data_IF_681065239417
#
_entry.id   IF_681065239417
#
_cell.length_a   1.000
_cell.length_b   1.000
_cell.length_c   1.000
_cell.angle_alpha   90.00
_cell.angle_beta   90.00
_cell.angle_gamma   90.00
#
_symmetry.space_group_name_H-M   'P 1'
#
loop_
_entity.id
_entity.type
_entity.pdbx_description
1 polymer ?
#
# COMPACT_ATOMS: atom_id res chain seq x y z
N UNK A 1 24.62 -15.15 -19.63
CA UNK A 1 24.84 -16.31 -20.31
C UNK A 1 25.29 -17.57 -19.33
N UNK A 2 24.47 -18.75 -19.76
CA UNK A 2 24.38 -19.76 -18.81
C UNK A 2 25.72 -20.73 -18.73
N UNK A 3 26.75 -20.67 -17.81
CA UNK A 3 28.08 -21.64 -17.85
C UNK A 3 27.91 -22.62 -17.65
N UNK A 4 27.35 -23.61 -18.04
CA UNK A 4 27.34 -25.06 -18.01
C UNK A 4 28.70 -25.68 -17.58
N UNK A 5 28.77 -26.16 -16.67
CA UNK A 5 30.37 -26.74 -16.06
C UNK A 5 30.77 -27.58 -16.77
N UNK A 6 30.40 -28.23 -17.93
CA UNK A 6 30.46 -29.02 -19.02
C UNK A 6 31.53 -28.66 -20.01
N UNK A 7 31.40 -27.48 -19.85
CA UNK A 7 31.95 -26.71 -21.48
C UNK A 7 33.41 -25.81 -20.50
N UNK A 8 34.28 -26.87 -20.13
CA UNK A 8 35.43 -26.38 -20.18
C UNK A 8 36.27 -25.96 -21.22
N UNK A 9 37.26 -24.41 -21.02
CA UNK A 9 37.68 -23.73 -22.39
C UNK A 9 38.83 -24.96 -22.65
N UNK A 10 38.94 -24.38 -23.64
CA UNK A 10 40.79 -24.88 -24.00
C UNK A 10 42.21 -24.42 -22.70
N UNK A 11 42.94 -25.17 -22.56
CA UNK A 11 43.76 -24.68 -21.18
C UNK A 11 44.89 -23.53 -21.32
N UNK A 12 44.80 -23.39 -23.24
CA UNK A 12 45.96 -22.64 -23.71
C UNK A 12 45.68 -21.22 -23.44
N UNK A 13 43.92 -21.44 -23.67
CA UNK A 13 43.05 -19.79 -23.58
C UNK A 13 43.06 -19.16 -22.42
N UNK A 14 44.10 -17.99 -21.79
CA UNK A 14 44.32 -17.43 -20.51
C UNK A 14 43.02 -16.36 -20.35
N UNK A 15 42.27 -16.10 -21.04
CA UNK A 15 41.15 -15.07 -20.76
C UNK A 15 40.19 -16.23 -20.77
N UNK A 16 39.50 -17.23 -21.16
CA UNK A 16 39.12 -17.73 -21.73
C UNK A 16 38.89 -18.71 -20.07
N UNK A 17 40.33 -19.11 -19.94
CA UNK A 17 40.59 -19.83 -18.40
C UNK A 17 39.72 -19.22 -17.17
N UNK A 18 40.34 -17.91 -17.03
CA UNK A 18 39.97 -16.90 -15.63
C UNK A 18 38.90 -16.94 -15.87
N UNK A 19 38.26 -16.16 -16.97
CA UNK A 19 36.72 -15.82 -17.02
C UNK A 19 35.80 -17.45 -16.74
N UNK A 20 36.06 -18.91 -16.82
CA UNK A 20 35.74 -19.73 -16.20
C UNK A 20 35.96 -20.20 -14.49
N UNK A 21 37.18 -19.96 -14.03
CA UNK A 21 36.94 -19.81 -12.65
C UNK A 21 36.47 -18.98 -11.76
N UNK A 22 36.60 -17.44 -12.41
CA UNK A 22 35.73 -16.47 -11.74
C UNK A 22 34.04 -16.53 -11.47
N UNK A 23 34.05 -17.28 -12.75
CA UNK A 23 32.60 -17.50 -13.05
C UNK A 23 31.90 -18.46 -12.23
N UNK A 24 33.06 -19.59 -12.01
CA UNK A 24 32.59 -21.02 -11.42
C UNK A 24 32.63 -20.67 -9.29
N UNK A 25 33.74 -19.26 -9.18
CA UNK A 25 34.01 -19.34 -7.44
C UNK A 25 32.57 -18.58 -7.80
N UNK A 26 32.45 -17.62 -8.30
CA UNK A 26 31.30 -16.76 -8.16
C UNK A 26 29.96 -17.63 -8.01
N UNK A 27 29.54 -18.66 -8.62
CA UNK A 27 28.29 -19.36 -8.92
C UNK A 27 28.32 -20.19 -7.59
N UNK A 28 29.51 -21.10 -7.34
CA UNK A 28 29.23 -22.20 -6.64
C UNK A 28 29.79 -21.72 -5.09
N UNK A 29 30.92 -20.56 -4.72
CA UNK A 29 31.70 -20.15 -4.04
C UNK A 29 31.52 -18.76 -3.66
N UNK A 30 30.25 -18.72 -3.78
CA UNK A 30 30.36 -16.29 -4.03
C UNK A 30 31.01 -15.85 -2.83
N UNK A 31 31.28 -16.26 -1.76
CA UNK A 31 31.80 -15.61 -0.15
C UNK A 31 33.24 -15.62 -0.96
N UNK A 32 34.15 -16.41 -1.78
CA UNK A 32 35.58 -16.62 -1.73
C UNK A 32 35.76 -15.61 -2.60
N UNK A 33 34.83 -14.60 -3.97
CA UNK A 33 34.63 -13.90 -5.16
C UNK A 33 36.09 -12.59 -4.01
N UNK A 34 35.87 -11.98 -2.98
CA UNK A 34 36.29 -11.28 -2.91
C UNK A 34 37.86 -10.99 -2.42
N UNK A 35 38.51 -12.49 -2.60
CA UNK A 35 39.75 -13.10 -2.31
C UNK A 35 40.43 -13.43 -3.64
N UNK A 36 39.93 -13.19 -4.67
CA UNK A 36 40.43 -14.21 -6.14
C UNK A 36 41.71 -13.17 -6.39
N UNK A 37 41.22 -12.24 -6.59
CA UNK A 37 42.55 -11.00 -6.58
C UNK A 37 43.76 -11.21 -5.94
N UNK A 38 43.79 -11.31 -4.29
CA UNK A 38 44.85 -11.72 -3.54
C UNK A 38 45.50 -13.20 -3.91
N UNK A 39 44.66 -14.25 -3.91
CA UNK A 39 45.12 -15.13 -3.90
C UNK A 39 45.98 -15.02 -5.12
N UNK A 40 45.62 -14.77 -6.82
CA UNK A 40 45.99 -14.66 -7.58
C UNK A 40 47.73 -14.15 -7.48
N UNK A 41 47.87 -12.89 -6.63
CA UNK A 41 48.94 -12.04 -6.54
C UNK A 41 49.94 -13.25 -5.93
N UNK A 42 49.19 -13.76 -4.73
CA UNK A 42 50.13 -14.78 -3.87
C UNK A 42 50.33 -16.38 -4.90
N UNK A 43 49.30 -16.41 -5.73
CA UNK A 43 49.73 -18.11 -6.50
C UNK A 43 51.07 -17.19 -7.65
N UNK A 44 50.94 -16.03 -8.24
CA UNK A 44 52.05 -15.50 -8.92
C UNK A 44 53.15 -15.48 -8.34
N UNK A 45 53.18 -15.13 -7.00
CA UNK A 45 54.84 -14.79 -6.18
C UNK A 45 55.56 -16.46 -5.85
N UNK A 46 53.72 -17.36 -5.64
CA UNK A 46 54.64 -19.09 -5.75
C UNK A 46 54.89 -19.37 -6.76
N UNK A 47 54.72 -19.34 -7.91
CA UNK A 47 54.93 -19.92 -9.11
C UNK A 47 56.43 -19.30 -9.89
N UNK A 48 56.72 -17.95 -9.29
CA UNK A 48 57.47 -17.08 -9.69
C UNK A 48 58.84 -18.03 -8.61
N UNK A 49 58.77 -18.05 -7.51
CA UNK A 49 59.60 -18.61 -6.78
C UNK A 49 59.91 -20.22 -7.01
N UNK A 50 58.96 -20.80 -7.37
CA UNK A 50 59.31 -21.92 -7.75
C UNK A 50 59.93 -22.45 -8.62
N UNK A 51 59.79 -21.63 -10.39
CA UNK A 51 60.15 -21.64 -11.29
C UNK A 51 61.80 -21.40 -11.18
N UNK A 52 61.74 -20.22 -10.99
CA UNK A 52 63.74 -19.87 -10.44
C UNK A 52 63.92 -20.86 -9.27
N UNK A 53 63.74 -21.18 -8.18
CA UNK A 53 64.48 -21.55 -7.10
C UNK A 53 64.70 -23.21 -7.43
N UNK A 54 63.43 -23.77 -7.85
CA UNK A 54 63.25 -25.19 -7.77
C UNK A 54 63.49 -26.05 -9.19
N UNK A 55 63.43 -25.20 -10.20
CA UNK A 55 63.58 -25.72 -11.61
C UNK A 55 64.73 -24.73 -12.24
N UNK A 56 65.11 -24.05 -11.49
CA UNK A 56 65.96 -22.83 -12.25
C UNK A 56 65.90 -22.53 -14.05
N UNK A 57 64.65 -22.30 -13.84
CA UNK A 57 64.43 -21.52 -15.90
C UNK A 57 64.43 -20.07 -15.51
N UNK A 58 64.63 -19.58 -16.83
CA UNK A 58 65.19 -18.33 -16.59
C UNK A 58 64.53 -17.53 -18.10
N UNK A 59 63.44 -18.47 -18.12
CA UNK A 59 62.57 -17.69 -19.09
C UNK A 59 61.07 -19.05 -19.66
N UNK A 60 59.99 -18.35 -18.93
CA UNK A 60 59.10 -19.46 -19.18
C UNK A 60 58.11 -19.25 -20.29
N UNK A 61 57.41 -19.98 -20.99
CA UNK A 61 56.76 -19.57 -21.96
C UNK A 61 55.22 -19.19 -21.12
N UNK A 62 54.50 -17.68 -21.95
CA UNK A 62 53.41 -17.35 -21.38
C UNK A 62 52.00 -18.29 -20.79
N UNK A 63 52.05 -19.02 -22.24
CA UNK A 63 51.09 -20.19 -22.00
C UNK A 63 50.84 -20.98 -20.61
N UNK A 64 51.99 -21.42 -20.34
CA UNK A 64 51.90 -22.71 -19.23
C UNK A 64 52.15 -21.68 -17.94
N UNK A 65 52.96 -20.72 -17.85
CA UNK A 65 53.00 -19.74 -16.84
C UNK A 65 52.25 -19.25 -16.49
N UNK A 66 51.13 -18.70 -17.00
CA UNK A 66 49.82 -18.41 -16.65
C UNK A 66 48.77 -19.70 -16.10
N UNK A 67 48.82 -20.76 -16.74
CA UNK A 67 48.27 -21.96 -16.72
C UNK A 67 48.83 -22.39 -15.26
N UNK A 68 50.38 -22.17 -14.83
CA UNK A 68 50.34 -22.69 -13.27
C UNK A 68 50.01 -21.88 -12.27
N UNK A 69 50.04 -20.48 -12.47
CA UNK A 69 49.27 -19.41 -11.62
C UNK A 69 48.10 -19.85 -11.53
N UNK A 70 47.31 -19.82 -12.66
CA UNK A 70 45.63 -20.11 -12.14
C UNK A 70 45.40 -21.99 -11.29
N UNK A 71 46.12 -22.41 -11.77
CA UNK A 71 46.29 -23.71 -10.99
C UNK A 71 46.49 -23.52 -9.48
N UNK A 72 47.55 -23.22 -9.27
CA UNK A 72 48.22 -22.29 -7.84
C UNK A 72 46.83 -21.68 -7.38
N UNK A 73 46.37 -20.89 -7.90
CA UNK A 73 45.43 -20.26 -7.54
C UNK A 73 44.10 -20.72 -6.94
N UNK A 74 43.66 -21.61 -7.85
CA UNK A 74 42.58 -22.96 -7.61
C UNK A 74 42.44 -23.66 -6.45
N UNK A 75 44.28 -24.17 -6.11
CA UNK A 75 44.41 -24.97 -4.94
C UNK A 75 44.88 -24.15 -3.80
N UNK A 76 44.78 -22.70 -3.83
CA UNK A 76 45.18 -22.21 -2.44
C UNK A 76 43.20 -21.62 -2.25
N UNK A 77 42.78 -21.48 -3.44
CA UNK A 77 41.14 -20.92 -2.89
C UNK A 77 40.54 -22.13 -2.12
N UNK A 78 41.13 -23.21 -2.47
CA UNK A 78 39.93 -24.45 -1.77
C UNK A 78 40.94 -25.13 -0.87
N UNK A 79 41.76 -24.75 -0.87
CA UNK A 79 42.57 -25.61 0.37
C UNK A 79 41.75 -26.21 1.56
N UNK A 80 40.87 -24.69 2.26
CA UNK A 80 40.60 -24.99 3.29
C UNK A 80 39.35 -26.02 2.91
N UNK A 81 39.10 -26.42 2.55
CA UNK A 81 37.64 -27.58 1.87
C UNK A 81 38.31 -28.71 2.14
N UNK A 82 39.45 -29.39 1.98
CA UNK A 82 40.21 -30.55 1.97
C UNK A 82 39.64 -31.19 1.27
N UNK A 83 39.00 -32.71 1.29
CA UNK A 83 38.01 -33.45 0.56
C UNK A 83 36.80 -33.18 -0.39
N UNK A 84 36.48 -32.39 0.20
CA UNK A 84 35.17 -31.09 -0.20
C UNK A 84 35.82 -30.37 -1.63
N UNK A 85 36.65 -30.14 -1.93
CA UNK A 85 37.35 -29.40 -2.98
C UNK A 85 37.67 -29.58 -4.19
N UNK A 86 36.44 -28.68 -4.98
CA UNK A 86 36.62 -29.15 -6.45
C UNK A 86 37.70 -29.31 -7.10
N UNK A 87 37.59 -30.41 -7.74
CA UNK A 87 38.81 -31.08 -8.93
C UNK A 87 39.06 -29.91 -10.08
N UNK A 88 40.81 -29.78 -9.62
CA UNK A 88 41.21 -28.93 -11.45
C UNK A 88 40.45 -28.99 -12.34
N UNK A 89 39.76 -28.31 -12.97
CA UNK A 89 39.05 -28.55 -14.14
C UNK A 89 39.59 -29.43 -15.54
N UNK A 90 40.69 -28.83 -15.52
CA UNK A 90 41.86 -29.55 -17.04
C UNK A 90 42.58 -30.59 -16.35
N UNK A 91 42.24 -31.82 -17.07
CA UNK A 91 42.92 -33.05 -16.68
C UNK A 91 44.65 -33.04 -17.73
N UNK A 92 44.75 -31.90 -18.32
CA UNK A 92 45.98 -32.04 -19.31
C UNK A 92 46.33 -30.05 -19.68
N UNK A 93 47.35 -29.93 -19.33
CA UNK A 93 47.30 -28.85 -19.26
C UNK A 93 48.08 -28.02 -20.93
N UNK A 94 48.50 -26.70 -21.36
CA UNK A 94 49.61 -26.48 -21.83
C UNK A 94 50.55 -27.36 -22.02
N UNK A 95 51.27 -27.34 -23.46
CA UNK A 95 53.23 -28.31 -23.04
C UNK A 95 53.77 -27.14 -22.52
N UNK A 96 54.86 -27.32 -21.57
CA UNK A 96 55.62 -26.46 -21.34
C UNK A 96 56.61 -25.64 -22.45
N UNK A 97 56.40 -26.45 -23.02
CA UNK A 97 58.07 -25.87 -24.19
C UNK A 97 56.66 -24.86 -25.23
N UNK A 98 55.25 -24.84 -24.93
CA UNK A 98 54.26 -24.07 -26.03
C UNK A 98 54.93 -22.74 -26.24
N UNK A 99 55.39 -22.03 -27.37
CA UNK A 99 56.24 -21.01 -26.97
C UNK A 99 55.20 -20.32 -27.91
N UNK A 100 53.93 -20.16 -28.59
CA UNK A 100 52.88 -19.81 -29.37
C UNK A 100 52.70 -18.34 -28.40
N UNK A 101 52.15 -18.06 -27.60
CA UNK A 101 51.96 -17.07 -26.95
C UNK A 101 53.48 -16.11 -26.60
N UNK A 102 54.35 -16.54 -27.02
CA UNK A 102 55.67 -16.03 -26.50
C UNK A 102 56.10 -16.44 -24.94
N UNK A 103 57.60 -15.46 -24.32
CA UNK A 103 57.97 -15.53 -23.08
C UNK A 103 56.78 -15.17 -22.35
N UNK A 104 57.07 -15.45 -20.99
CA UNK A 104 55.99 -14.35 -20.42
C UNK A 104 56.60 -13.30 -19.70
N UNK A 105 55.70 -12.43 -19.76
CA UNK A 105 56.76 -10.60 -19.43
C UNK A 105 56.46 -10.49 -18.25
N UNK A 106 55.00 -11.44 -17.19
CA UNK A 106 55.21 -10.91 -16.26
C UNK A 106 56.36 -11.50 -15.68
N UNK A 107 56.63 -12.80 -16.01
CA UNK A 107 57.89 -13.41 -15.18
C UNK A 107 58.92 -12.95 -14.99
N UNK A 108 59.25 -12.08 -16.86
CA UNK A 108 60.47 -11.36 -16.77
C UNK A 108 60.80 -9.87 -15.96
N UNK A 109 59.53 -9.33 -16.06
CA UNK A 109 59.67 -8.32 -15.23
C UNK A 109 60.08 -8.50 -13.99
N UNK A 110 58.87 -9.19 -13.13
CA UNK A 110 59.36 -9.74 -12.18
C UNK A 110 61.20 -10.22 -11.83
N UNK A 111 62.09 -11.52 -12.67
CA UNK A 111 63.07 -11.48 -12.67
C UNK A 111 64.48 -10.44 -12.64
N UNK A 112 63.82 -9.20 -13.25
CA UNK A 112 64.55 -7.47 -13.59
C UNK A 112 64.16 -7.27 -12.26
N UNK A 113 63.36 -7.01 -11.83
CA UNK A 113 63.12 -6.46 -10.45
C UNK A 113 63.67 -6.93 -8.84
N UNK A 114 64.05 -8.52 -9.39
CA UNK A 114 64.86 -9.37 -8.48
C UNK A 114 66.44 -9.20 -9.00
N UNK A 115 66.32 -8.36 -9.47
CA UNK A 115 68.00 -8.31 -10.06
C UNK A 115 68.76 -9.63 -10.36
N UNK A 116 67.79 -10.90 -11.01
CA UNK A 116 67.88 -11.90 -12.29
C UNK A 116 68.04 -11.90 -13.09
N UNK A 117 69.37 -12.94 -13.92
CA UNK A 117 69.48 -13.42 -14.97
C UNK A 117 67.92 -13.00 -16.26
N UNK A 118 67.89 -12.63 -17.19
CA UNK A 118 67.28 -12.77 -18.05
C UNK A 118 67.49 -12.71 -19.67
N UNK A 119 66.96 -13.68 -20.26
CA UNK A 119 67.24 -14.14 -21.81
C UNK A 119 67.04 -12.99 -22.29
N UNK A 120 67.84 -11.73 -22.78
CA UNK A 120 67.88 -10.97 -23.60
C UNK A 120 68.27 -11.60 -25.14
N UNK A 121 67.17 -11.91 -26.43
CA UNK A 121 67.85 -12.02 -27.48
C UNK A 121 68.08 -10.91 -28.64
N UNK A 122 69.58 -11.07 -28.67
CA UNK A 122 70.58 -9.69 -29.54
C UNK A 122 70.14 -9.08 -30.81
N UNK A 123 68.82 -9.59 -31.45
CA UNK A 123 68.05 -9.44 -32.63
C UNK A 123 67.32 -7.82 -32.75
N UNK A 124 67.17 -7.08 -31.78
CA UNK A 124 66.60 -5.98 -31.54
C UNK A 124 67.12 -4.88 -31.74
N UNK A 125 68.33 -4.86 -31.89
CA UNK A 125 69.15 -3.23 -31.67
C UNK A 125 69.53 -3.05 -33.35
N UNK A 126 69.39 -2.91 -34.41
CA UNK A 126 69.87 -2.64 -35.62
C UNK A 126 69.34 -1.99 -36.41
N UNK A 127 68.20 -1.08 -36.20
CA UNK A 127 67.44 -0.15 -36.88
C UNK A 127 67.00 1.07 -36.11
N UNK A 128 67.89 2.61 -35.86
CA UNK A 128 68.20 3.59 -35.28
C UNK A 128 68.15 4.51 -35.71
N UNK A 129 67.60 5.34 -36.66
CA UNK A 129 66.70 6.10 -36.27
C UNK A 129 65.38 6.84 -37.17
N UNK A 130 65.68 6.56 -38.32
CA UNK A 130 63.66 6.68 -39.06
C UNK A 130 62.82 6.17 -38.32
N UNK A 131 62.87 5.02 -37.93
CA UNK A 131 61.11 4.70 -37.36
C UNK A 131 60.98 5.14 -35.95
N UNK A 132 61.96 5.27 -35.46
CA UNK A 132 61.72 5.87 -33.86
C UNK A 132 60.81 8.13 -34.36
N UNK A 133 61.37 8.38 -35.64
CA UNK A 133 61.31 9.78 -35.23
C UNK A 133 59.50 9.60 -36.11
N UNK A 134 59.14 8.51 -36.78
CA UNK A 134 57.61 7.92 -36.82
C UNK A 134 57.26 7.63 -36.22
N UNK A 135 57.51 6.72 -35.32
CA UNK A 135 56.65 6.32 -33.68
C UNK A 135 56.50 7.56 -33.06
N UNK A 136 57.34 8.46 -32.83
CA UNK A 136 57.33 9.98 -31.90
C UNK A 136 56.21 10.53 -32.45
N UNK A 137 55.93 10.80 -34.02
CA UNK A 137 55.39 11.80 -34.69
C UNK A 137 53.80 11.00 -34.49
N UNK A 138 53.97 9.82 -34.70
CA UNK A 138 52.54 9.02 -34.31
C UNK A 138 52.18 9.07 -32.94
N UNK A 139 52.80 8.79 -32.05
CA UNK A 139 52.55 8.83 -30.53
C UNK A 139 52.00 10.17 -30.46
N UNK A 140 52.68 11.65 -30.65
CA UNK A 140 52.14 12.57 -30.61
C UNK A 140 50.78 12.82 -30.68
N UNK A 141 50.20 12.27 -32.26
CA UNK A 141 49.30 12.47 -33.15
C UNK A 141 48.23 11.64 -32.28
N UNK A 142 48.91 10.97 -31.46
CA UNK A 142 47.53 10.14 -31.13
C UNK A 142 47.27 10.35 -29.50
N UNK A 143 48.33 11.14 -28.88
CA UNK A 143 48.47 12.24 -27.25
C UNK A 143 46.98 13.35 -27.88
N UNK A 144 47.73 13.88 -29.17
CA UNK A 144 46.59 14.68 -29.49
C UNK A 144 45.25 14.64 -29.54
N UNK A 145 44.91 12.81 -30.52
CA UNK A 145 43.13 12.24 -30.42
C UNK A 145 43.26 12.21 -28.84
N UNK A 146 43.65 11.31 -28.13
CA UNK A 146 43.17 11.05 -26.92
C UNK A 146 42.94 12.76 -25.97
N UNK A 147 43.58 13.48 -25.89
CA UNK A 147 43.91 14.79 -25.63
C UNK A 147 42.72 15.55 -25.96
N UNK A 148 41.51 15.49 -27.14
CA UNK A 148 40.24 15.77 -27.60
C UNK A 148 39.64 14.32 -26.78
N UNK A 149 39.44 13.36 -27.41
CA UNK A 149 38.25 12.34 -26.79
C UNK A 149 38.49 12.50 -25.24
N UNK A 150 39.58 13.06 -24.39
CA UNK A 150 39.38 13.21 -22.81
C UNK A 150 38.34 14.29 -22.35
N UNK A 151 38.69 15.49 -23.43
CA UNK A 151 37.66 16.95 -23.33
C UNK A 151 36.39 16.50 -23.71
N UNK A 152 36.13 15.93 -24.77
CA UNK A 152 34.77 15.47 -25.08
C UNK A 152 34.05 14.38 -23.83
N UNK A 153 34.54 13.82 -23.35
CA UNK A 153 34.30 12.97 -22.37
C UNK A 153 33.78 13.52 -20.81
N UNK A 154 34.95 14.52 -20.92
CA UNK A 154 34.33 15.28 -19.50
C UNK A 154 33.40 16.19 -20.37
N UNK A 155 32.82 17.00 -20.91
CA UNK A 155 31.77 17.74 -21.06
C UNK A 155 30.72 16.61 -20.88
N UNK A 156 30.84 15.31 -21.62
CA UNK A 156 29.46 14.30 -21.75
C UNK A 156 29.35 14.16 -20.55
N UNK A 157 30.22 13.83 -19.29
CA UNK A 157 30.37 13.40 -18.12
C UNK A 157 29.50 14.68 -17.17
N UNK A 158 29.60 15.89 -17.37
CA UNK A 158 29.30 17.19 -16.87
C UNK A 158 27.80 17.43 -17.28
N UNK A 159 27.41 17.70 -18.57
CA UNK A 159 26.12 17.47 -19.20
C UNK A 159 25.08 16.08 -18.44
N UNK A 160 25.56 15.27 -18.14
CA UNK A 160 25.04 13.68 -17.48
C UNK A 160 25.23 14.31 -15.60
N UNK A 161 25.62 15.01 -15.48
CA UNK A 161 25.77 15.49 -14.42
C UNK A 161 24.61 16.44 -13.75
N UNK A 162 24.53 17.31 -14.76
CA UNK A 162 23.73 18.44 -14.35
C UNK A 162 21.93 18.17 -14.80
N UNK A 163 22.34 16.53 -15.99
CA UNK A 163 20.82 16.25 -15.95
C UNK A 163 20.15 15.39 -15.17
N UNK A 164 20.94 14.18 -14.52
CA UNK A 164 20.85 13.73 -13.00
C UNK A 164 20.62 15.12 -12.07
N UNK A 165 21.42 16.21 -11.60
CA UNK A 165 20.95 17.03 -10.64
C UNK A 165 19.47 17.61 -11.29
N UNK A 166 19.04 17.76 -12.54
CA UNK A 166 17.81 18.48 -13.05
C UNK A 166 16.28 17.55 -12.60
N UNK A 167 16.95 16.31 -12.70
CA UNK A 167 15.92 15.39 -12.42
C UNK A 167 15.67 15.20 -10.81
N UNK A 168 16.95 14.78 -9.96
CA UNK A 168 16.63 15.37 -8.13
C UNK A 168 15.60 16.15 -8.20
N UNK A 169 16.22 17.57 -8.50
CA UNK A 169 15.16 18.64 -8.26
C UNK A 169 13.73 18.44 -8.81
N UNK A 170 13.45 18.15 -9.81
CA UNK A 170 12.28 17.65 -9.77
C UNK A 170 11.79 16.75 -9.12
N UNK A 171 12.40 15.46 -8.42
CA UNK A 171 11.73 14.70 -8.08
C UNK A 171 11.58 15.04 -6.89
N UNK A 172 12.25 15.92 -6.03
CA UNK A 172 11.86 16.47 -4.67
C UNK A 172 11.03 17.51 -4.93
N UNK A 173 10.92 18.53 -6.03
CA UNK A 173 9.31 19.41 -6.37
C UNK A 173 7.92 18.50 -6.14
N UNK A 174 8.36 17.28 -7.08
CA UNK A 174 7.00 16.45 -6.88
C UNK A 174 6.79 15.42 -5.52
N UNK A 175 7.92 15.22 -4.57
CA UNK A 175 7.65 14.91 -3.16
C UNK A 175 6.61 16.03 -2.13
N UNK A 176 7.60 17.52 -2.37
CA UNK A 176 7.04 18.41 -1.69
C UNK A 176 5.54 18.85 -1.90
N UNK A 177 4.61 18.20 -3.44
CA UNK A 177 4.14 18.64 -3.89
C UNK A 177 2.84 17.31 -3.34
N UNK A 178 3.49 15.92 -3.00
CA UNK A 178 2.58 15.29 -2.55
C UNK A 178 2.34 15.03 -0.82
N UNK A 179 3.77 15.41 -0.70
CA UNK A 179 3.19 16.04 1.04
C UNK A 179 2.27 16.38 1.42
N UNK A 180 2.19 17.98 0.82
CA UNK A 180 1.09 18.96 0.54
C UNK A 180 0.03 18.15 0.54
N UNK A 181 -0.64 17.27 -0.34
CA UNK A 181 -1.65 16.71 -0.98
C UNK A 181 -2.04 15.53 0.28
N UNK A 182 -0.76 14.63 0.74
CA UNK A 182 -1.19 13.97 2.14
C UNK A 182 -1.69 14.70 3.20
N UNK A 183 -1.24 16.50 3.31
CA UNK A 183 -1.49 16.69 4.79
C UNK A 183 -2.91 17.37 4.17
N UNK A 184 -3.27 17.59 3.30
CA UNK A 184 -4.75 18.03 3.12
C UNK A 184 -6.04 17.26 2.89
N UNK A 185 -5.21 15.95 2.44
CA UNK A 185 -6.20 15.07 3.00
C UNK A 185 -6.35 14.24 4.52
N UNK A 186 -5.51 14.22 5.15
CA UNK A 186 -5.31 14.45 6.59
C UNK A 186 -6.92 15.25 7.36
N UNK A 187 -6.27 16.56 6.89
CA UNK A 187 -7.57 17.39 7.23
C UNK A 187 -8.80 17.42 6.94
N UNK A 188 -8.82 17.13 5.53
CA UNK A 188 -10.11 16.29 5.61
C UNK A 188 -10.87 15.24 5.94
N UNK A 189 -9.54 14.27 5.90
CA UNK A 189 -9.68 13.01 7.62
C UNK A 189 -10.36 13.54 8.37
N UNK A 190 -10.00 14.82 9.45
CA UNK A 190 -10.80 15.04 10.71
C UNK A 190 -11.44 15.33 10.43
N UNK A 191 -12.15 16.14 9.66
CA UNK A 191 -13.64 16.97 9.41
C UNK A 191 -14.78 15.87 9.29
N UNK A 192 -14.53 14.72 8.37
CA UNK A 192 -15.20 13.88 8.43
C UNK A 192 -15.65 12.66 9.72
N UNK A 193 -14.67 12.41 10.65
CA UNK A 193 -14.45 12.64 11.59
C UNK A 193 -15.87 13.02 12.46
N UNK A 194 -15.86 14.52 12.56
CA UNK A 194 -16.15 15.38 13.06
C UNK A 194 -18.14 14.79 12.91
N UNK A 195 -18.76 14.90 11.05
CA UNK A 195 -19.60 14.50 10.44
C UNK A 195 -19.99 13.11 11.57
N UNK A 196 -18.91 11.99 11.24
CA UNK A 196 -19.09 11.01 11.69
C UNK A 196 -19.91 10.92 13.04
N UNK A 197 -19.25 11.92 14.17
CA UNK A 197 -19.28 12.09 15.19
C UNK A 197 -20.82 12.87 15.67
N UNK A 198 -21.32 13.84 14.62
CA UNK A 198 -22.32 14.65 14.12
C UNK A 198 -23.77 13.53 14.18
N UNK A 199 -23.23 12.48 13.06
CA UNK A 199 -24.21 11.42 12.72
C UNK A 199 -24.85 10.63 13.66
N UNK A 200 -23.69 9.85 14.84
CA UNK A 200 -23.98 9.12 15.90
C UNK A 200 -25.08 9.98 16.50
N UNK A 201 -24.58 11.67 16.86
CA UNK A 201 -24.98 11.80 17.75
C UNK A 201 -26.60 11.82 17.79
N UNK A 202 -26.77 12.40 16.45
CA UNK A 202 -28.19 12.83 15.72
C UNK A 202 -28.97 11.09 15.97
N UNK A 203 -28.23 9.69 15.59
CA UNK A 203 -29.08 8.70 15.57
C UNK A 203 -29.27 8.30 16.99
N UNK A 204 -28.10 8.91 18.03
CA UNK A 204 -28.64 8.19 19.64
C UNK A 204 -30.18 9.36 19.57
N UNK A 205 -30.48 10.65 19.42
CA UNK A 205 -31.28 11.33 19.95
C UNK A 205 -32.40 10.50 19.13
N UNK A 206 -32.56 10.76 17.48
CA UNK A 206 -33.73 9.85 16.99
C UNK A 206 -34.08 8.40 17.90
N UNK A 207 -33.34 7.78 18.20
CA UNK A 207 -33.31 6.81 19.19
C UNK A 207 -34.63 7.22 20.21
N UNK A 208 -33.39 7.72 20.99
CA UNK A 208 -35.09 8.32 22.37
C UNK A 208 -35.98 8.81 22.16
N UNK A 209 -35.70 9.59 21.00
CA UNK A 209 -37.29 9.69 20.54
C UNK A 209 -38.15 8.98 20.57
N UNK A 210 -37.59 7.92 19.40
CA UNK A 210 -38.64 7.22 19.17
C UNK A 210 -38.95 5.84 20.20
N UNK A 211 -38.29 6.40 21.65
CA UNK A 211 -38.87 4.98 22.94
C UNK A 211 -39.64 6.32 23.11
N UNK A 212 -39.62 7.37 23.32
CA UNK A 212 -40.30 8.41 24.41
C UNK A 212 -41.94 8.16 23.31
N UNK A 213 -41.60 8.77 22.23
CA UNK A 213 -42.91 8.13 21.38
C UNK A 213 -43.42 6.68 21.36
N UNK A 214 -42.94 5.80 21.38
CA UNK A 214 -43.74 4.50 22.02
C UNK A 214 -43.89 4.24 23.62
N UNK A 215 -43.47 5.05 24.10
CA UNK A 215 -44.06 5.30 25.53
C UNK A 215 -45.45 5.75 25.56
N UNK A 216 -45.33 7.32 24.77
CA UNK A 216 -46.44 8.52 25.24
C UNK A 216 -48.16 7.68 24.17
N UNK A 217 -47.57 6.67 23.26
CA UNK A 217 -48.43 6.36 22.10
C UNK A 217 -49.41 4.62 23.45
N UNK A 218 -48.43 4.22 24.11
CA UNK A 218 -48.82 3.17 25.16
C UNK A 218 -49.89 4.11 26.02
N UNK A 219 -48.96 5.15 26.73
CA UNK A 219 -49.81 5.91 27.68
C UNK A 219 -51.38 6.57 26.68
N UNK A 220 -51.35 6.94 25.44
CA UNK A 220 -52.51 7.02 24.57
C UNK A 220 -54.01 5.66 24.50
N UNK A 221 -52.52 4.82 24.57
CA UNK A 221 -54.12 3.64 24.07
C UNK A 221 -54.61 3.65 25.47
N UNK A 222 -53.55 3.41 26.93
CA UNK A 222 -54.29 3.03 28.21
C UNK A 222 -55.97 3.73 28.59
N UNK A 223 -55.03 5.58 28.09
CA UNK A 223 -56.48 6.47 28.50
C UNK A 223 -57.33 6.22 27.59
N UNK A 224 -57.08 5.85 26.58
CA UNK A 224 -58.57 5.63 25.42
C UNK A 224 -59.12 4.54 26.12
N UNK A 225 -58.43 3.37 26.43
CA UNK A 225 -59.41 2.13 27.27
C UNK A 225 -60.20 2.67 28.31
N UNK A 226 -59.45 3.23 29.35
CA UNK A 226 -60.25 3.94 30.70
C UNK A 226 -61.49 5.06 30.06
N UNK A 227 -61.11 5.88 28.91
CA UNK A 227 -62.26 7.00 28.56
C UNK A 227 -63.74 5.24 28.02
N UNK A 228 -63.28 4.94 27.08
CA UNK A 228 -63.87 3.69 26.72
C UNK A 228 -64.71 2.67 27.99
N UNK A 229 -64.03 2.68 28.80
CA UNK A 229 -65.05 1.55 30.36
C UNK A 229 -65.75 2.60 30.99
N UNK A 230 -65.06 3.84 31.17
CA UNK A 230 -65.77 4.79 31.78
C UNK A 230 -67.37 5.63 31.05
N UNK A 231 -67.31 5.38 29.44
CA UNK A 231 -68.48 5.76 28.58
C UNK A 231 -69.54 4.47 28.84
N UNK A 232 -69.33 3.37 28.67
CA UNK A 232 -69.60 2.08 29.01
C UNK A 232 -70.70 2.32 30.62
N UNK A 233 -69.88 2.82 31.13
CA UNK A 233 -70.24 2.89 32.52
C UNK A 233 -71.49 4.21 33.07
N UNK A 234 -71.12 4.90 31.98
CA UNK A 234 -71.78 6.04 31.90
C UNK A 234 -73.43 5.70 31.57
N UNK A 235 -73.39 5.02 30.30
CA UNK A 235 -74.21 4.62 29.51
C UNK A 235 -75.00 3.52 30.14
N UNK A 236 -74.40 2.71 31.10
CA UNK A 236 -75.53 1.80 32.00
C UNK A 236 -75.80 2.14 33.05
N UNK A 237 -75.37 3.52 33.67
CA UNK A 237 -75.87 4.40 34.24
C UNK A 237 -77.18 5.01 33.98
N UNK A 238 -77.16 5.50 33.04
CA UNK A 238 -78.33 6.26 31.79
C UNK A 238 -79.29 5.48 31.83
N UNK A 239 -78.92 4.26 31.28
CA UNK A 239 -80.32 3.22 31.55
C UNK A 239 -80.88 2.76 32.95
N UNK A 240 -80.04 2.64 33.51
CA UNK A 240 -80.64 2.28 35.14
C UNK A 240 -81.51 3.76 35.29
N UNK A 241 -81.07 4.84 35.07
CA UNK A 241 -82.00 6.25 35.58
C UNK A 241 -83.13 6.08 34.62
N UNK A 242 -83.18 5.69 33.47
CA UNK A 242 -84.38 5.99 32.11
C UNK A 242 -85.44 4.67 33.22
N UNK A 243 -84.91 3.45 33.26
CA UNK A 243 -85.71 1.86 33.95
C UNK A 243 -85.81 2.12 35.42
N UNK A 244 -85.31 3.06 35.89
CA UNK A 244 -86.16 3.17 36.90
C UNK A 244 -87.26 3.64 37.27
N UNK A 245 -88.08 2.60 38.32
CA UNK A 245 -89.70 2.47 38.52
C UNK A 245 -89.80 4.21 39.07
N UNK A 246 -88.78 4.86 39.70
CA UNK A 246 -89.13 5.87 40.24
C UNK A 246 -89.37 7.18 39.73
N UNK A 247 -88.80 7.12 38.54
CA UNK A 247 -88.39 7.70 37.23
C UNK A 247 -89.67 7.65 36.32
N UNK A 248 -90.07 6.42 35.99
CA UNK A 248 -91.50 5.99 35.04
C UNK A 248 -92.47 6.32 35.70
N UNK A 249 -92.56 6.51 37.12
CA UNK A 249 -93.91 6.50 38.17
C UNK A 249 -94.06 7.88 38.39
N UNK A 250 -92.80 9.02 37.81
CA UNK A 250 -92.73 10.18 38.20
C UNK A 250 -94.12 11.00 37.10
N UNK A 251 -92.69 10.63 35.85
CA UNK A 251 -93.26 10.61 34.43
C UNK A 251 -94.75 10.04 34.41
N UNK A 252 -95.65 9.15 34.92
CA UNK A 252 -96.97 8.70 34.54
C UNK A 252 -98.00 9.98 35.95
N UNK A 253 -97.22 9.97 36.88
CA UNK A 253 -97.93 10.46 38.16
C UNK A 253 -97.98 12.32 37.11
N UNK A 254 -97.01 12.86 36.59
CA UNK A 254 -97.47 14.03 35.62
C UNK A 254 -97.84 14.42 34.80
N UNK A 255 -98.13 13.42 33.60
CA UNK A 255 -99.01 13.02 32.70
C UNK A 255 -100.62 13.34 33.12
N UNK A 256 -100.60 12.23 34.06
CA UNK A 256 -101.70 12.43 34.88
C UNK A 256 -102.65 13.65 35.41
N UNK A 257 -101.58 14.18 36.04
CA UNK A 257 -101.93 15.51 36.19
C UNK A 257 -101.45 16.39 35.20
N UNK A 258 -101.29 16.38 34.32
CA UNK A 258 -101.47 17.69 32.96
C UNK A 258 -102.33 17.01 32.32
N UNK A 259 -103.35 15.70 32.50
CA UNK A 259 -104.55 15.17 32.25
C UNK A 259 -105.31 15.93 32.59
N UNK A 260 -105.50 15.81 34.18
CA UNK A 260 -106.82 16.59 35.21
C UNK A 260 -106.74 18.08 34.69
N UNK A 261 -105.74 18.58 34.52
CA UNK A 261 -105.07 19.84 34.92
C UNK A 261 -106.02 20.60 33.72
N UNK A 262 -105.39 19.85 32.21
CA UNK A 262 -106.26 20.35 31.21
C UNK A 262 -107.72 19.83 30.96
N UNK A 263 -108.59 18.81 31.55
CA UNK A 263 -109.70 18.50 31.70
C UNK A 263 -110.40 19.66 32.54
N UNK A 264 -109.81 20.05 33.92
CA UNK A 264 -109.97 21.31 34.73
C UNK A 264 -110.15 22.64 34.09
N UNK A 265 -109.02 23.12 32.90
CA UNK A 265 -109.08 24.03 32.44
C UNK A 265 -110.31 24.16 30.97
N UNK A 266 -110.68 22.89 30.72
CA UNK A 266 -111.76 22.68 29.65
C UNK A 266 -112.88 22.86 30.55
N UNK A 267 -113.03 22.56 31.53
CA UNK A 267 -114.17 22.58 32.30
C UNK A 267 -114.84 24.00 32.93
N UNK A 268 -113.75 24.47 33.34
CA UNK A 268 -113.12 26.01 33.91
C UNK A 268 -114.12 27.16 32.70
N UNK A 269 -113.87 26.44 31.38
CA UNK A 269 -113.86 27.38 30.28
C UNK A 269 -115.54 27.23 29.81
N UNK A 270 -115.89 25.65 30.22
CA UNK A 270 -117.36 25.45 30.09
C UNK A 270 -117.69 26.07 31.05
N UNK A 271 -117.62 26.28 32.04
CA UNK A 271 -118.78 27.23 33.53
C UNK A 271 -118.27 28.76 33.02
N UNK A 272 -117.41 29.07 32.58
CA UNK A 272 -117.59 30.79 32.22
C UNK A 272 -118.21 30.48 31.46
N UNK A 273 -118.59 30.00 30.16
CA UNK A 273 -119.49 30.20 28.86
C UNK A 273 -121.00 30.02 30.12
N UNK A 274 -121.37 28.70 30.97
CA UNK A 274 -122.79 29.46 31.28
C UNK A 274 -122.60 30.08 32.44
N UNK A 275 -121.85 31.16 33.02
CA UNK A 275 -121.70 31.82 33.71
C UNK A 275 -122.29 33.37 32.90
N UNK A 276 -121.66 33.22 31.32
CA UNK A 276 -121.93 34.17 30.52
C UNK A 276 -123.43 34.11 30.16
N UNK A 277 -123.82 32.80 29.76
CA UNK A 277 -125.08 32.55 29.93
C UNK A 277 -126.08 32.97 31.11
N UNK A 278 -125.69 32.79 32.15
CA UNK A 278 -126.93 33.20 33.11
C UNK A 278 -126.81 34.28 33.57
N UNK A 279 -125.44 35.47 33.08
CA UNK A 279 -125.53 36.42 32.95
C UNK A 279 -126.27 37.82 32.25
N UNK A 280 -126.60 36.64 31.01
CA UNK A 280 -127.51 37.08 29.61
C UNK A 280 -128.86 36.80 30.29
N UNK A 281 -129.13 35.37 31.00
CA UNK A 281 -130.24 35.33 31.72
C UNK A 281 -131.21 36.70 32.65
N UNK A 282 -129.74 36.67 33.36
CA UNK A 282 -130.15 37.42 34.47
C UNK A 282 -130.66 39.08 33.98
N UNK A 283 -129.66 39.56 33.03
CA UNK A 283 -129.85 40.45 32.41
C UNK A 283 -131.29 40.66 31.65
N UNK A 284 -131.77 39.71 31.79
CA UNK A 284 -133.58 40.07 30.97
C UNK A 284 -134.44 39.84 32.10
N UNK A 285 -134.28 39.64 33.15
CA UNK A 285 -135.38 39.79 33.90
C UNK A 285 -135.44 41.06 35.09
N UNK A 286 -134.60 42.02 34.58
CA UNK A 286 -134.53 43.14 35.49
C UNK A 286 -134.90 44.57 34.70
N UNK A 287 -136.04 44.20 33.60
CA UNK A 287 -136.90 45.94 33.47
C UNK A 287 -137.92 45.42 33.19
N UNK A 288 -139.17 46.10 33.91
CA UNK A 288 -140.62 45.88 33.97
C UNK A 288 -140.80 46.85 32.91
N UNK A 289 -142.43 46.43 32.41
CA UNK A 289 -143.65 46.84 31.70
C UNK A 289 -143.73 48.49 32.81
N UNK A 290 -144.50 49.12 32.30
CA UNK A 290 -144.73 50.19 32.87
C UNK A 290 -144.67 51.88 32.28
#
# INVERSE_FOLDING_TARGET
MSSDPANVPRPENIDARRRYINQYIQRFYSDLVPQIEEARKAAFLLVCRKYHEERHIIGAPAAYFEYAIDKTLWRNMFLHLYRQAPAWPWNKGPDMDDTSAGMSRAYREWRIEKGLPVNVSPQADQQPPRDLELLLANARQEIERLNVHLRDVKTLHQESKEAMQGWLNEKDALLGLKDQEIQRLRMESRNSGGQRQRLTSANRRTQSLGMQLAAAKEEATTQRRKLETANSRITHLENQLTESPGVQALETQLARANTRASNAEDESRHQGHLHDANTQLAGIQTQPPG
#
